data_IF_324852879859
#
_entry.id   IF_324852879859
#
_cell.length_a   1.000
_cell.length_b   1.000
_cell.length_c   1.000
_cell.angle_alpha   90.00
_cell.angle_beta   90.00
_cell.angle_gamma   90.00
#
_symmetry.space_group_name_H-M   'P 1'
#
loop_
_entity.id
_entity.type
_entity.pdbx_description
1 polymer ?
#
# COMPACT_ATOMS: atom_id res chain seq x y z
N UNK A 1 -3.55 -12.56 19.82
CA UNK A 1 -3.22 -12.03 17.66
C UNK A 1 -2.73 -10.93 17.88
N UNK A 2 -1.41 -10.87 17.70
CA UNK A 2 -0.81 -9.46 17.63
C UNK A 2 -1.65 -8.35 17.24
N UNK A 3 -2.02 -7.10 17.71
CA UNK A 3 -1.80 -5.76 17.00
C UNK A 3 -0.69 -5.50 15.90
N UNK A 4 -0.66 -5.15 14.57
CA UNK A 4 -0.13 -4.48 13.79
C UNK A 4 1.21 -3.14 14.32
N UNK A 5 2.51 -2.75 14.22
CA UNK A 5 2.96 -1.52 14.41
C UNK A 5 2.77 -0.78 13.33
N UNK A 6 2.27 -1.07 12.33
CA UNK A 6 1.70 -0.39 10.86
C UNK A 6 0.32 0.42 11.71
N UNK A 7 0.52 1.69 11.81
CA UNK A 7 -0.17 2.45 12.77
C UNK A 7 -1.23 3.05 11.98
N UNK A 8 -1.28 3.36 10.62
CA UNK A 8 -2.86 3.72 9.79
C UNK A 8 -3.33 2.44 9.14
N UNK A 9 -3.28 1.18 9.80
CA UNK A 9 -4.01 0.17 10.03
C UNK A 9 -4.03 -0.69 11.12
N UNK A 10 -5.30 -1.91 11.44
CA UNK A 10 -5.35 -2.48 12.26
C UNK A 10 -4.77 -3.83 12.31
N UNK A 11 -4.67 -4.33 11.18
CA UNK A 11 -4.55 -5.80 10.92
C UNK A 11 -3.47 -6.06 9.85
N UNK A 12 -3.09 -6.93 9.47
CA UNK A 12 -1.98 -6.98 8.46
C UNK A 12 -2.73 -8.63 7.60
N UNK A 13 -2.87 -8.72 6.25
CA UNK A 13 -3.27 -10.05 6.46
C UNK A 13 -2.01 -10.25 5.08
N UNK A 14 -1.24 -11.59 5.46
CA UNK A 14 -0.22 -11.67 4.19
C UNK A 14 -0.49 -12.69 3.58
N UNK A 15 -1.69 -12.84 2.06
CA UNK A 15 -2.05 -13.93 1.80
C UNK A 15 -1.34 -14.27 0.71
N UNK A 16 -0.05 -13.71 0.38
CA UNK A 16 1.30 -14.17 -0.32
C UNK A 16 2.32 -14.04 -0.26
N UNK A 17 3.37 -14.74 -0.38
CA UNK A 17 4.64 -14.87 0.26
C UNK A 17 5.61 -14.54 -0.99
N UNK A 18 6.84 -14.01 -0.59
CA UNK A 18 7.70 -13.92 -1.55
C UNK A 18 7.71 -12.43 -2.26
N UNK A 19 8.92 -11.73 -3.68
CA UNK A 19 8.72 -10.67 -3.92
C UNK A 19 10.02 -10.63 -4.33
N UNK A 20 10.08 -9.15 -4.87
CA UNK A 20 11.70 -8.69 -5.98
C UNK A 20 11.76 -7.56 -6.01
N UNK A 21 12.65 -6.75 -5.88
CA UNK A 21 13.10 -5.47 -5.58
C UNK A 21 13.20 -4.79 -6.92
N UNK A 22 12.42 -3.49 -6.94
CA UNK A 22 11.94 -2.81 -8.25
C UNK A 22 12.34 -1.59 -8.31
N UNK A 23 12.18 -0.91 -7.12
CA UNK A 23 12.34 0.78 -7.08
C UNK A 23 13.42 0.82 -5.91
N UNK A 24 13.86 2.15 -5.53
CA UNK A 24 14.72 2.42 -4.38
C UNK A 24 14.07 2.34 -3.00
N UNK A 25 12.68 2.63 -2.91
CA UNK A 25 12.08 2.51 -1.92
C UNK A 25 12.66 0.29 -1.47
N UNK A 26 13.11 -0.39 -1.72
CA UNK A 26 13.57 -1.76 -1.45
C UNK A 26 14.88 -1.37 -1.43
N UNK A 27 15.54 -0.80 -1.22
CA UNK A 27 16.89 -0.21 -1.01
C UNK A 27 17.90 -0.98 -1.91
N UNK A 28 19.48 -1.02 -1.45
CA UNK A 28 20.03 -1.01 -2.47
C UNK A 28 19.82 -2.36 -3.66
N UNK A 29 19.15 -1.53 -5.00
CA UNK A 29 19.63 -2.07 -6.00
C UNK A 29 19.36 -1.48 -7.24
N UNK A 30 20.35 -0.33 -6.90
CA UNK A 30 20.69 0.73 -8.39
C UNK A 30 22.07 0.49 -7.53
N UNK A 31 23.31 1.16 -8.74
CA UNK A 31 24.54 1.34 -8.80
C UNK A 31 25.20 2.50 -7.61
N UNK A 32 24.63 3.30 -7.27
CA UNK A 32 24.34 4.55 -6.57
C UNK A 32 24.04 4.09 -4.93
N UNK A 33 23.48 3.03 -5.00
CA UNK A 33 23.02 2.58 -3.56
C UNK A 33 23.47 1.42 -2.77
N UNK A 34 24.83 1.21 -3.34
CA UNK A 34 25.46 -0.16 -2.45
C UNK A 34 25.37 0.44 -0.91
N UNK A 35 25.10 -0.66 -0.28
CA UNK A 35 25.23 -0.34 1.44
C UNK A 35 24.33 0.54 1.85
N UNK A 36 23.47 1.43 1.41
CA UNK A 36 22.54 2.22 1.92
C UNK A 36 21.43 2.06 1.58
N UNK A 37 19.76 2.16 2.98
CA UNK A 37 19.04 1.36 2.85
C UNK A 37 18.76 0.13 2.92
N UNK A 38 17.47 -0.59 3.14
CA UNK A 38 17.22 -2.21 3.13
C UNK A 38 16.12 -2.60 3.40
N UNK A 39 15.87 -3.70 2.05
CA UNK A 39 14.25 -4.25 2.48
C UNK A 39 14.06 -4.91 3.64
N UNK A 40 13.22 -4.28 4.59
CA UNK A 40 12.61 -4.56 5.74
C UNK A 40 12.03 -6.23 5.29
N UNK A 41 11.17 -6.50 4.36
CA UNK A 41 10.41 -7.72 4.38
C UNK A 41 11.53 -8.52 3.96
N UNK A 42 13.07 -8.20 3.40
CA UNK A 42 13.87 -9.51 3.15
C UNK A 42 14.35 -9.81 4.99
N UNK A 43 14.44 -8.72 5.85
CA UNK A 43 15.04 -9.44 7.08
C UNK A 43 14.21 -10.07 7.79
N UNK A 44 12.62 -9.99 7.74
CA UNK A 44 11.38 -10.35 8.43
C UNK A 44 11.38 -11.94 7.38
N UNK A 45 11.56 -11.92 6.31
CA UNK A 45 11.75 -13.52 5.65
C UNK A 45 12.84 -13.78 6.17
N UNK A 46 14.24 -13.42 6.20
CA UNK A 46 15.51 -14.31 6.03
C UNK A 46 14.86 -15.07 7.74
N UNK A 47 14.09 -14.25 9.03
CA UNK A 47 14.09 -15.03 9.89
C UNK A 47 13.02 -16.21 10.45
N UNK A 48 12.12 -16.73 8.74
CA UNK A 48 10.83 -17.34 8.79
C UNK A 48 11.17 -18.38 7.44
N UNK A 49 12.63 -18.17 7.09
CA UNK A 49 13.08 -19.10 5.49
C UNK A 49 13.67 -20.52 6.29
N UNK A 50 13.64 -21.51 5.41
CA UNK A 50 14.04 -22.83 6.30
C UNK A 50 13.26 -23.75 6.17
N UNK A 51 13.85 -25.09 6.15
CA UNK A 51 12.23 -26.53 5.87
C UNK A 51 11.71 -26.27 6.14
N UNK A 52 10.55 -26.33 6.02
CA UNK A 52 8.52 -26.35 6.45
C UNK A 52 8.23 -25.00 7.12
N UNK A 53 9.18 -23.97 6.89
CA UNK A 53 8.95 -22.55 7.22
C UNK A 53 8.13 -21.81 5.94
N UNK A 54 7.33 -20.86 6.06
CA UNK A 54 6.59 -19.73 5.98
C UNK A 54 7.59 -19.43 4.16
N UNK A 55 8.57 -19.43 4.92
CA UNK A 55 9.64 -18.37 3.63
C UNK A 55 10.96 -19.20 3.35
N UNK A 56 10.30 -20.41 3.26
CA UNK A 56 10.99 -21.89 2.67
C UNK A 56 11.13 -21.97 0.97
N UNK A 57 12.82 -21.50 0.74
CA UNK A 57 13.12 -20.73 -0.63
C UNK A 57 12.44 -19.55 -1.26
N UNK A 58 12.22 -18.68 -0.37
CA UNK A 58 11.87 -17.46 -1.12
C UNK A 58 12.95 -16.60 -0.56
N UNK A 59 13.60 -16.67 0.33
CA UNK A 59 15.02 -16.11 0.73
C UNK A 59 16.37 -16.66 0.14
N UNK A 60 16.89 -16.08 -0.18
CA UNK A 60 18.84 -16.47 -0.21
C UNK A 60 19.58 -15.78 0.41
N UNK A 61 20.17 -16.07 1.69
CA UNK A 61 21.22 -15.75 2.64
C UNK A 61 22.32 -15.65 1.63
N UNK A 62 23.11 -14.48 1.74
CA UNK A 62 24.18 -14.19 1.47
C UNK A 62 25.36 -13.49 2.59
N UNK A 63 26.83 -12.94 1.66
CA UNK A 63 27.71 -11.95 2.30
C UNK A 63 27.00 -10.72 2.49
N UNK A 64 25.99 -10.23 1.84
CA UNK A 64 25.55 -8.56 1.95
C UNK A 64 23.84 -8.95 2.71
N UNK A 65 23.39 -9.69 3.15
CA UNK A 65 22.39 -9.76 4.03
C UNK A 65 21.18 -10.57 2.62
N UNK A 66 20.11 -10.85 3.66
CA UNK A 66 19.12 -11.97 2.75
C UNK A 66 18.45 -11.13 1.84
N UNK A 67 18.44 -12.03 0.74
CA UNK A 67 17.86 -11.23 -0.82
C UNK A 67 16.49 -12.45 -0.91
N UNK A 68 15.78 -11.31 -1.64
CA UNK A 68 14.00 -12.35 -2.24
C UNK A 68 15.23 -13.45 -3.36
N UNK A 69 14.55 -14.11 -3.76
CA UNK A 69 14.77 -15.56 -4.81
C UNK A 69 13.57 -14.86 -5.99
N UNK A 70 13.04 -13.67 -5.75
CA UNK A 70 11.75 -13.85 -7.15
C UNK A 70 10.81 -14.60 -7.04
N UNK A 71 11.06 -15.70 -6.62
CA UNK A 71 9.56 -16.56 -6.33
C UNK A 71 8.81 -16.02 -5.61
N UNK A 72 7.05 -16.16 -6.19
CA UNK A 72 6.21 -15.99 -5.59
C UNK A 72 5.37 -17.45 -4.94
N UNK A 73 4.46 -17.13 -4.03
CA UNK A 73 3.68 -18.13 -3.71
C UNK A 73 1.98 -17.71 -2.79
N UNK A 74 1.55 -18.19 -3.16
CA UNK A 74 -0.08 -18.12 -2.52
C UNK A 74 0.42 -19.00 -1.33
N UNK A 75 -0.16 -18.10 -0.46
CA UNK A 75 -0.28 -18.47 1.11
C UNK A 75 -1.52 -18.80 1.57
N UNK A 76 -1.82 -20.29 0.92
CA UNK A 76 -3.34 -20.90 1.52
C UNK A 76 -3.57 -21.17 2.39
N UNK A 77 -2.92 -20.97 3.64
CA UNK A 77 -3.09 -20.87 5.21
C UNK A 77 -3.72 -20.07 5.75
N UNK A 78 -2.95 -18.52 4.82
CA UNK A 78 -4.19 -17.51 4.83
C UNK A 78 -4.92 -16.66 4.78
N UNK A 79 -5.42 -17.40 3.67
CA UNK A 79 -6.54 -17.02 2.62
C UNK A 79 -7.41 -17.15 3.39
N UNK A 80 -8.25 -17.95 4.72
CA UNK A 80 -9.66 -17.91 4.75
C UNK A 80 -9.41 -17.11 6.40
N UNK A 81 -8.49 -16.28 6.38
CA UNK A 81 -8.24 -15.41 8.05
C UNK A 81 -9.17 -14.16 7.81
N UNK A 82 -9.53 -13.15 6.81
CA UNK A 82 -10.29 -12.57 6.69
C UNK A 82 -11.50 -12.47 7.05
N UNK A 83 -12.38 -13.82 6.46
CA UNK A 83 -13.23 -14.12 6.42
C UNK A 83 -13.87 -14.46 7.86
N UNK A 84 -12.98 -15.58 8.86
CA UNK A 84 -13.06 -15.25 10.18
C UNK A 84 -13.05 -14.00 11.03
N UNK A 85 -12.69 -13.22 10.62
CA UNK A 85 -12.57 -11.98 11.68
C UNK A 85 -13.65 -11.50 11.81
N UNK A 86 -14.62 -11.33 12.74
CA UNK A 86 -15.75 -11.45 13.10
C UNK A 86 -16.28 -9.44 13.37
N UNK A 87 -15.45 -8.68 14.18
CA UNK A 87 -15.10 -7.10 13.74
C UNK A 87 -14.63 -6.82 12.96
N UNK A 88 -15.59 -5.21 12.64
CA UNK A 88 -14.75 -4.29 11.28
C UNK A 88 -13.11 -3.93 11.67
N UNK A 89 -12.44 -4.49 10.76
CA UNK A 89 -11.14 -4.13 10.66
C UNK A 89 -10.45 -2.91 8.98
N UNK A 90 -9.33 -2.16 9.49
CA UNK A 90 -8.59 -2.01 8.39
C UNK A 90 -7.48 -2.47 8.47
N UNK A 91 -7.30 -3.24 6.97
CA UNK A 91 -6.49 -4.75 6.89
C UNK A 91 -5.42 -4.40 5.84
N UNK A 92 -4.20 -4.07 6.20
CA UNK A 92 -3.29 -3.94 4.95
C UNK A 92 -2.92 -5.27 4.59
N UNK A 93 -2.70 -5.28 3.17
CA UNK A 93 -2.55 -6.87 2.22
C UNK A 93 -1.47 -6.72 2.04
N UNK A 94 -0.32 -7.67 2.26
CA UNK A 94 0.80 -7.85 1.72
C UNK A 94 1.42 -7.31 2.25
N UNK A 95 1.83 -7.01 3.98
CA UNK A 95 3.13 -6.01 4.32
C UNK A 95 4.62 -6.49 3.83
N UNK A 96 5.06 -7.38 3.60
CA UNK A 96 6.27 -8.12 3.21
C UNK A 96 6.00 -8.44 1.84
N UNK A 97 5.35 -8.75 0.75
CA UNK A 97 5.29 -8.99 -0.84
C UNK A 97 4.69 -8.19 -0.95
N UNK A 98 4.23 -8.43 -2.57
CA UNK A 98 3.31 -6.90 -3.51
C UNK A 98 1.69 -8.34 -4.11
N UNK A 99 0.98 -7.72 -3.87
CA UNK A 99 0.33 -8.79 -4.27
C UNK A 99 -0.23 -8.65 -6.14
N UNK A 100 0.67 -7.80 -7.04
CA UNK A 100 0.76 -7.60 -8.39
C UNK A 100 2.03 -8.21 -8.61
N UNK A 101 2.49 -9.16 -7.82
CA UNK A 101 4.07 -9.67 -8.56
C UNK A 101 3.83 -10.30 -9.56
N UNK A 102 4.59 -10.20 -10.57
CA UNK A 102 4.29 -11.07 -11.68
C UNK A 102 4.53 -12.52 -11.69
N UNK A 103 5.05 -13.11 -10.63
CA UNK A 103 5.44 -14.18 -10.12
C UNK A 103 4.16 -14.83 -9.61
N UNK A 104 2.87 -14.01 -9.84
CA UNK A 104 1.85 -14.88 -8.91
C UNK A 104 0.49 -14.69 -10.48
N UNK A 105 -0.13 -15.66 -10.70
CA UNK A 105 -1.11 -15.69 -11.65
C UNK A 105 -2.26 -14.70 -11.54
N UNK A 106 -2.90 -14.18 -12.55
CA UNK A 106 -4.24 -13.64 -12.84
C UNK A 106 -5.07 -14.01 -11.63
N UNK A 107 -5.59 -15.55 -11.87
CA UNK A 107 -6.14 -16.63 -11.02
C UNK A 107 -5.96 -16.05 -9.40
N UNK A 108 -4.72 -16.43 -9.49
CA UNK A 108 -4.03 -16.50 -7.61
C UNK A 108 -4.33 -15.06 -7.22
N UNK A 109 -4.47 -13.91 -7.76
CA UNK A 109 -4.37 -12.22 -7.73
C UNK A 109 -6.57 -12.40 -7.40
N UNK A 110 -6.83 -12.81 -8.01
CA UNK A 110 -8.57 -12.95 -7.94
C UNK A 110 -9.36 -13.83 -7.38
N UNK A 111 -8.58 -14.89 -6.31
CA UNK A 111 -8.55 -15.76 -5.21
C UNK A 111 -8.14 -14.69 -4.09
N UNK A 112 -7.56 -13.50 -4.29
CA UNK A 112 -7.41 -12.80 -2.83
C UNK A 112 -8.87 -11.88 -2.88
N UNK A 113 -8.84 -11.20 -4.22
CA UNK A 113 -9.72 -10.37 -4.29
C UNK A 113 -11.14 -10.87 -3.81
N UNK A 114 -11.55 -11.92 -4.16
CA UNK A 114 -12.57 -13.24 -4.00
C UNK A 114 -12.55 -12.85 -2.23
N UNK A 115 -11.81 -13.07 -1.30
CA UNK A 115 -11.78 -12.93 0.24
C UNK A 115 -12.13 -12.10 0.29
N UNK A 116 -11.49 -10.69 -0.18
CA UNK A 116 -11.97 -9.26 0.18
C UNK A 116 -13.54 -9.07 -0.28
N UNK A 117 -13.91 -9.42 -1.38
CA UNK A 117 -15.43 -9.36 -1.44
C UNK A 117 -15.81 -10.17 -0.38
N UNK A 118 -15.89 -11.43 -0.25
CA UNK A 118 -16.68 -12.13 1.15
C UNK A 118 -16.61 -11.40 2.15
N UNK A 119 -15.27 -11.02 2.70
CA UNK A 119 -15.20 -9.95 3.77
C UNK A 119 -16.02 -8.74 3.66
N UNK A 120 -16.42 -8.57 3.23
CA UNK A 120 -17.23 -7.60 3.36
C UNK A 120 -16.93 -6.15 4.37
N UNK A 121 -16.99 -7.13 5.43
CA UNK A 121 -17.39 -6.01 6.70
C UNK A 121 -15.91 -5.17 7.27
N UNK A 122 -14.90 -5.73 6.49
CA UNK A 122 -13.53 -5.34 6.63
C UNK A 122 -13.18 -4.43 5.35
N UNK A 123 -12.15 -3.10 5.61
CA UNK A 123 -11.74 -2.51 4.73
C UNK A 123 -10.02 -2.62 3.99
N UNK A 124 -9.79 -3.29 3.18
CA UNK A 124 -8.76 -4.00 2.62
C UNK A 124 -7.88 -2.73 2.10
N UNK A 125 -6.61 -2.60 2.65
CA UNK A 125 -5.70 -1.09 1.98
C UNK A 125 -4.36 -2.18 1.26
N UNK A 126 -4.60 -1.82 -0.40
CA UNK A 126 -3.89 -3.11 -0.68
C UNK A 126 -2.61 -1.52 -1.21
N UNK A 127 -1.41 -2.10 -1.16
CA UNK A 127 -0.16 -1.06 -1.55
C UNK A 127 0.43 -2.17 -2.71
N UNK A 128 1.26 -1.35 -4.00
CA UNK A 128 2.08 -1.93 -4.47
C UNK A 128 2.72 -1.03 -5.01
N UNK A 129 3.83 -1.61 -5.81
CA UNK A 129 5.21 -0.94 -6.49
C UNK A 129 5.16 -0.99 -8.09
N UNK A 130 4.29 -2.08 -8.45
CA UNK A 130 3.58 -2.63 -9.67
C UNK A 130 1.98 -2.20 -10.74
N UNK A 131 2.40 -0.61 -10.07
CA UNK A 131 1.14 0.01 -10.90
C UNK A 131 0.64 -0.21 -11.72
N UNK A 132 1.50 -0.51 -13.01
CA UNK A 132 0.81 -1.10 -14.41
C UNK A 132 0.39 -2.32 -14.15
N UNK A 133 1.16 -3.41 -13.80
CA UNK A 133 0.90 -4.75 -13.64
C UNK A 133 -0.77 -5.21 -12.94
N UNK A 134 -1.07 -4.28 -12.01
CA UNK A 134 -2.69 -4.27 -11.19
C UNK A 134 -3.29 -3.09 -12.04
N UNK A 135 -3.02 -2.14 -12.76
CA UNK A 135 -3.85 -1.98 -13.55
C UNK A 135 -4.28 -2.78 -15.10
N UNK A 136 -2.95 -3.79 -15.29
CA UNK A 136 -3.61 -5.07 -16.25
C UNK A 136 -4.55 -6.35 -15.54
N UNK A 137 -4.20 -6.22 -14.19
CA UNK A 137 -5.11 -7.48 -14.08
C UNK A 137 -6.28 -7.11 -14.02
N UNK A 138 -6.64 -5.27 -13.01
CA UNK A 138 -8.45 -5.07 -13.87
C UNK A 138 -8.58 -4.69 -14.84
N UNK A 139 -8.05 -4.57 -16.11
CA UNK A 139 -8.18 -4.79 -17.98
C UNK A 139 -8.85 -6.66 -18.08
N UNK A 140 -7.70 -7.60 -17.51
CA UNK A 140 -7.80 -8.77 -17.39
C UNK A 140 -9.53 -9.26 -16.55
N UNK A 141 -9.72 -8.93 -15.73
CA UNK A 141 -10.91 -9.31 -14.27
C UNK A 141 -12.59 -8.71 -15.32
N UNK A 142 -12.30 -7.51 -15.98
CA UNK A 142 -13.07 -7.16 -16.78
C UNK A 142 -13.70 -8.05 -18.17
N UNK A 143 -12.59 -8.34 -18.89
CA UNK A 143 -12.45 -9.38 -19.95
C UNK A 143 -13.17 -10.18 -19.91
N UNK A 144 -12.36 -11.34 -18.74
CA UNK A 144 -11.94 -12.90 -18.88
C UNK A 144 -13.32 -13.80 -18.22
N UNK A 145 -13.65 -14.60 -18.71
CA UNK A 145 -14.85 -15.33 -18.62
C UNK A 145 -14.74 -16.14 -17.26
N UNK A 146 -15.88 -16.54 -16.50
CA UNK A 146 -15.92 -16.55 -14.88
C UNK A 146 -15.32 -18.23 -14.33
N UNK A 147 -15.20 -19.31 -15.32
CA UNK A 147 -14.77 -20.44 -15.41
C UNK A 147 -13.58 -20.63 -14.56
N UNK A 148 -12.32 -19.57 -14.98
CA UNK A 148 -10.98 -20.02 -15.04
C UNK A 148 -10.76 -19.57 -13.37
N UNK A 149 -11.86 -18.72 -12.41
CA UNK A 149 -11.68 -17.80 -11.27
C UNK A 149 -12.61 -18.94 -10.31
N UNK A 150 -13.87 -19.80 -10.93
CA UNK A 150 -14.35 -21.20 -10.05
C UNK A 150 -13.17 -22.27 -10.00
N UNK A 151 -12.15 -22.66 -10.75
CA UNK A 151 -11.29 -23.79 -10.63
C UNK A 151 -10.34 -23.22 -9.53
N UNK A 152 -10.26 -21.84 -9.74
CA UNK A 152 -9.06 -21.24 -9.04
C UNK A 152 -9.16 -21.73 -7.25
N UNK A 153 -10.32 -20.79 -7.45
CA UNK A 153 -11.16 -20.99 -5.98
C UNK A 153 -10.97 -22.20 -5.42
N UNK A 154 -11.72 -23.39 -6.05
CA UNK A 154 -12.02 -25.09 -5.69
C UNK A 154 -10.70 -25.24 -5.79
N UNK A 155 -9.11 -24.89 -6.32
CA UNK A 155 -7.54 -25.47 -6.26
C UNK A 155 -7.56 -24.94 -4.90
N UNK A 156 -7.86 -23.64 -4.51
CA UNK A 156 -7.58 -22.89 -3.55
C UNK A 156 -8.06 -23.61 -2.41
N UNK A 157 -9.15 -24.29 -1.90
CA UNK A 157 -9.87 -25.09 -0.96
C UNK A 157 -11.23 -24.34 -0.42
N UNK A 158 -12.11 -23.79 -0.97
CA UNK A 158 -13.36 -22.89 -0.67
C UNK A 158 -14.16 -23.98 -1.16
N UNK A 159 -14.95 -23.85 -0.31
CA UNK A 159 -16.62 -24.66 -0.45
C UNK A 159 -17.58 -24.17 -1.65
N UNK A 160 -17.92 -25.00 -2.43
CA UNK A 160 -18.57 -24.89 -3.51
C UNK A 160 -19.55 -23.47 -3.71
N UNK A 161 -20.45 -23.04 -2.43
CA UNK A 161 -21.34 -22.17 -1.70
C UNK A 161 -20.46 -21.31 -2.28
N UNK A 162 -19.36 -20.83 -1.58
CA UNK A 162 -18.82 -19.68 -1.70
C UNK A 162 -18.22 -19.28 -3.06
N UNK A 163 -17.45 -20.32 -3.49
CA UNK A 163 -16.93 -20.47 -5.18
C UNK A 163 -17.98 -19.61 -5.84
N UNK A 164 -19.52 -20.64 -5.88
CA UNK A 164 -20.82 -20.50 -6.81
C UNK A 164 -21.04 -18.72 -6.30
N UNK A 165 -20.95 -18.58 -4.70
CA UNK A 165 -21.66 -16.75 -4.99
C UNK A 165 -20.58 -15.99 -5.69
N UNK A 166 -19.01 -16.33 -5.80
CA UNK A 166 -17.50 -15.10 -6.25
C UNK A 166 -18.40 -15.24 -7.59
N UNK A 167 -18.41 -16.50 -8.47
CA UNK A 167 -18.85 -16.48 -9.90
C UNK A 167 -19.72 -15.65 -10.62
N UNK A 168 -20.83 -16.02 -9.62
CA UNK A 168 -21.57 -14.88 -9.99
C UNK A 168 -21.67 -13.61 -10.07
N UNK A 169 -20.42 -12.91 -8.71
CA UNK A 169 -19.69 -11.82 -8.62
C UNK A 169 -19.29 -10.63 -9.91
N UNK A 170 -18.06 -11.51 -10.81
CA UNK A 170 -17.55 -11.55 -11.46
C UNK A 170 -18.44 -11.45 -13.01
N UNK A 171 -19.69 -12.36 -12.94
CA UNK A 171 -21.01 -12.40 -14.16
C UNK A 171 -21.19 -11.02 -13.95
N UNK A 172 -21.50 -9.96 -13.21
CA UNK A 172 -22.07 -9.12 -13.28
C UNK A 172 -21.62 -7.25 -13.68
N UNK A 173 -20.62 -7.71 -15.03
CA UNK A 173 -20.08 -6.64 -15.79
C UNK A 173 -20.90 -6.28 -16.45
N UNK A 174 -22.12 -6.10 -16.86
CA UNK A 174 -22.83 -5.28 -17.83
C UNK A 174 -24.17 -5.80 -17.27
N UNK A 175 -25.28 -4.77 -16.78
CA UNK A 175 -26.53 -4.86 -16.97
C UNK A 175 -27.00 -4.76 -15.42
N UNK A 176 -27.64 -4.20 -14.53
CA UNK A 176 -28.81 -4.77 -13.80
C UNK A 176 -29.49 -3.01 -13.34
N UNK A 177 -30.65 -2.41 -13.59
CA UNK A 177 -30.41 -0.59 -12.95
C UNK A 177 -31.36 -0.42 -11.72
N UNK A 178 -31.55 -1.80 -10.97
CA UNK A 178 -32.28 -0.84 -9.66
C UNK A 178 -31.80 -2.10 -8.20
N UNK A 179 -31.02 -1.40 -7.17
CA UNK A 179 -30.23 -2.38 -6.55
C UNK A 179 -31.41 -1.58 -4.71
N UNK A 180 -31.14 -2.79 -3.74
CA UNK A 180 -31.51 -2.16 -2.62
C UNK A 180 -30.17 -2.20 -1.57
N UNK A 181 -30.22 -1.45 -0.35
CA UNK A 181 -30.01 -0.57 0.43
C UNK A 181 -28.36 -1.26 1.26
N UNK A 182 -28.62 -2.78 1.05
CA UNK A 182 -27.75 -3.45 2.30
C UNK A 182 -26.57 -4.02 2.07
N UNK A 183 -25.93 -3.96 0.79
CA UNK A 183 -24.53 -3.80 0.90
C UNK A 183 -23.47 -5.32 1.01
N UNK A 184 -24.12 -6.24 0.85
CA UNK A 184 -23.48 -7.40 0.82
C UNK A 184 -23.23 -8.02 -0.96
N UNK A 185 -22.25 -7.89 -1.42
CA UNK A 185 -22.04 -8.36 -2.41
C UNK A 185 -21.86 -10.33 -2.90
N UNK A 186 -22.29 -10.46 -2.22
CA UNK A 186 -22.28 -11.99 -2.00
C UNK A 186 -23.82 -12.67 -2.10
N UNK A 187 -24.97 -11.76 -1.76
CA UNK A 187 -26.37 -11.99 -1.23
C UNK A 187 -27.04 -11.72 -2.63
N UNK A 188 -26.92 -11.43 -3.67
CA UNK A 188 -27.39 -11.67 -5.06
C UNK A 188 -28.09 -10.25 -5.57
N UNK A 189 -27.61 -9.76 -4.56
CA UNK A 189 -27.57 -7.76 -5.36
C UNK A 189 -26.49 -7.81 -6.37
N UNK A 190 -26.81 -6.59 -7.30
CA UNK A 190 -25.39 -6.43 -7.54
C UNK A 190 -24.08 -6.06 -7.50
N UNK A 191 -23.48 -6.42 -7.98
CA UNK A 191 -21.73 -6.57 -8.19
C UNK A 191 -21.59 -5.43 -7.76
N UNK A 192 -21.49 -4.57 -6.78
CA UNK A 192 -20.72 -3.49 -6.38
C UNK A 192 -18.94 -3.20 -6.90
N UNK A 193 -18.38 -2.93 -8.20
CA UNK A 193 -17.46 -2.97 -8.77
C UNK A 193 -16.92 -1.77 -8.98
N UNK A 194 -15.82 -1.03 -8.39
CA UNK A 194 -14.97 -1.85 -8.06
C UNK A 194 -15.37 -1.66 -6.27
N UNK A 195 -14.43 -2.81 -5.99
CA UNK A 195 -14.98 -3.22 -4.34
C UNK A 195 -14.90 -2.08 -3.56
N UNK A 196 -16.24 -1.59 -2.94
CA UNK A 196 -16.09 -0.73 -1.88
C UNK A 196 -15.42 -0.69 -0.73
N UNK A 197 -15.46 -1.79 -0.63
CA UNK A 197 -14.13 -1.96 0.74
C UNK A 197 -12.71 -2.00 0.71
N UNK A 198 -12.22 -1.93 -0.77
CA UNK A 198 -11.14 -2.37 -0.93
C UNK A 198 -10.05 -1.07 -1.87
N UNK A 199 -9.26 -0.41 -0.82
CA UNK A 199 -8.69 1.23 -1.30
C UNK A 199 -7.33 0.20 -2.12
N UNK A 200 -7.24 0.77 -3.19
CA UNK A 200 -6.34 0.62 -3.78
C UNK A 200 -5.04 2.07 -3.97
N UNK A 201 -3.84 1.80 -3.96
CA UNK A 201 -2.98 2.33 -3.63
C UNK A 201 -1.48 1.66 -4.30
N UNK A 202 -0.47 3.18 -4.56
CA UNK A 202 1.02 2.98 -4.77
C UNK A 202 2.04 3.40 -3.70
N UNK A 203 3.07 2.51 -3.67
CA UNK A 203 4.34 3.23 -3.34
C UNK A 203 4.66 4.01 -4.20
N UNK A 204 5.15 5.39 -3.71
CA UNK A 204 6.05 6.63 -4.64
C UNK A 204 6.77 6.78 -3.88
N UNK A 205 8.34 7.07 -3.95
CA UNK A 205 9.51 6.95 -3.33
C UNK A 205 9.94 8.48 -3.90
N UNK A 206 9.84 9.04 -4.88
CA UNK A 206 10.07 10.07 -5.40
C UNK A 206 9.02 10.19 -6.53
N UNK A 207 9.83 11.67 -7.34
CA UNK A 207 8.61 12.25 -8.29
C UNK A 207 8.89 11.24 -9.59
N UNK A 208 9.96 10.50 -9.89
CA UNK A 208 9.93 9.67 -10.76
C UNK A 208 9.13 8.16 -10.67
N UNK A 209 8.82 8.28 -9.44
CA UNK A 209 7.76 7.10 -9.28
C UNK A 209 6.45 7.40 -9.04
N UNK A 210 6.77 8.42 -8.47
CA UNK A 210 4.94 9.43 -8.46
C UNK A 210 4.60 9.47 -10.73
N UNK A 211 5.28 9.90 -11.08
CA UNK A 211 4.83 10.11 -12.41
C UNK A 211 4.54 9.00 -13.12
N UNK A 212 5.46 7.75 -12.71
CA UNK A 212 5.33 6.52 -13.49
C UNK A 212 3.79 5.79 -12.87
N UNK A 213 3.63 5.98 -11.98
CA UNK A 213 2.89 5.19 -11.02
C UNK A 213 1.23 5.88 -10.20
N UNK A 214 0.94 7.21 -10.09
CA UNK A 214 -0.05 7.62 -9.81
C UNK A 214 -1.09 7.83 -11.13
N UNK A 215 -0.60 7.75 -12.24
CA UNK A 215 -1.21 7.64 -13.46
C UNK A 215 -1.97 6.25 -14.17
N UNK A 216 -1.38 5.38 -13.44
CA UNK A 216 -1.73 4.03 -13.38
C UNK A 216 -2.40 4.00 -12.75
N UNK A 217 -2.76 4.37 -10.85
CA UNK A 217 -3.91 3.93 -10.37
C UNK A 217 -4.75 4.58 -10.33
N UNK A 218 -4.66 5.91 -10.93
CA UNK A 218 -6.16 7.08 -11.42
C UNK A 218 -6.68 5.89 -12.64
N UNK A 219 -5.96 5.36 -13.09
CA UNK A 219 -6.33 4.75 -14.63
C UNK A 219 -6.83 2.74 -14.03
N UNK A 220 -7.65 2.63 -12.92
CA UNK A 220 -7.47 1.84 -12.36
C UNK A 220 -8.79 1.77 -11.21
N UNK A 221 -9.53 1.02 -11.62
CA UNK A 221 -11.17 1.01 -11.04
C UNK A 221 -10.72 1.38 -9.38
N UNK A 222 -11.00 1.96 -8.46
CA UNK A 222 -11.45 1.90 -7.04
C UNK A 222 -11.85 2.78 -6.25
N UNK A 223 -12.72 2.60 -5.53
CA UNK A 223 -13.24 3.81 -4.77
C UNK A 223 -12.69 4.50 -3.75
N UNK A 224 -10.69 4.15 -3.35
CA UNK A 224 -10.38 4.97 -2.52
C UNK A 224 -9.01 4.72 -2.84
N UNK A 225 -8.20 5.79 -4.32
CA UNK A 225 -6.63 5.86 -4.10
C UNK A 225 -5.81 6.45 -3.32
N UNK A 226 -4.82 5.73 -3.12
CA UNK A 226 -4.00 6.55 -1.88
C UNK A 226 -2.94 5.99 -2.26
N UNK A 227 -1.85 6.95 -2.28
CA UNK A 227 -0.32 6.69 -2.21
C UNK A 227 0.64 6.63 -0.73
N UNK A 228 1.68 5.74 -0.90
CA UNK A 228 2.24 6.21 0.55
C UNK A 228 3.72 6.22 -0.45
N UNK A 229 3.94 7.33 0.10
CA UNK A 229 5.37 7.99 -0.15
C UNK A 229 6.08 7.20 1.11
N UNK A 230 6.42 6.43 1.30
CA UNK A 230 6.83 5.28 2.46
C UNK A 230 8.34 4.05 1.96
N UNK A 231 9.53 4.38 2.06
CA UNK A 231 10.06 6.08 2.80
C UNK A 231 9.92 7.05 1.24
N UNK A 232 9.67 8.28 1.81
CA UNK A 232 9.90 9.30 0.71
C UNK A 232 11.81 9.66 1.13
N UNK A 233 12.35 9.24 -0.28
CA UNK A 233 13.51 9.67 -1.10
C UNK A 233 13.75 10.30 -2.04
N UNK A 234 12.88 11.71 -1.90
CA UNK A 234 13.11 13.12 -2.36
C UNK A 234 11.66 13.59 -2.63
N UNK A 235 11.85 15.25 -3.13
CA UNK A 235 10.74 16.07 -2.91
C UNK A 235 9.64 15.48 -3.24
N UNK A 236 7.89 15.24 -3.61
CA UNK A 236 7.35 15.13 -4.32
C UNK A 236 5.93 16.16 -4.36
N UNK A 237 6.01 16.50 -5.91
CA UNK A 237 5.00 17.30 -6.23
C UNK A 237 3.63 16.78 -6.81
N UNK A 238 2.67 16.59 -6.31
CA UNK A 238 1.50 15.88 -6.94
C UNK A 238 -0.16 16.63 -6.92
N UNK A 239 0.12 17.92 -6.92
CA UNK A 239 -1.30 18.93 -6.59
C UNK A 239 -1.76 18.61 -7.71
N UNK A 240 -1.39 18.63 -8.66
CA UNK A 240 -2.10 17.99 -10.23
C UNK A 240 -3.43 16.52 -9.90
N UNK A 241 -2.82 15.75 -8.67
CA UNK A 241 -3.11 14.32 -8.60
C UNK A 241 -4.24 14.63 -7.92
N UNK A 242 -4.24 15.84 -6.61
CA UNK A 242 -5.27 16.40 -5.91
C UNK A 242 -6.04 16.54 -6.10
N UNK A 243 -6.40 17.81 -7.35
CA UNK A 243 -7.84 18.78 -7.34
C UNK A 243 -8.20 18.50 -8.75
N UNK A 244 -7.82 17.16 -9.50
CA UNK A 244 -8.10 17.04 -10.93
C UNK A 244 -9.61 16.76 -10.88
N UNK A 245 -10.10 16.74 -12.01
CA UNK A 245 -11.44 16.15 -13.01
C UNK A 245 -10.72 15.34 -13.99
N UNK A 246 -11.09 13.67 -14.11
CA UNK A 246 -10.77 12.99 -14.58
C UNK A 246 -11.28 11.92 -14.67
N UNK A 247 -11.90 11.20 -15.93
CA UNK A 247 -12.51 10.17 -16.32
C UNK A 247 -11.76 9.04 -16.25
N UNK A 248 -12.11 8.24 -15.39
CA UNK A 248 -11.01 7.10 -15.53
C UNK A 248 -11.64 5.86 -17.05
N UNK A 249 -11.04 5.49 -17.11
CA UNK A 249 -10.86 4.32 -18.10
C UNK A 249 -12.40 3.65 -18.10
N UNK A 250 -13.48 3.58 -18.65
CA UNK A 250 -14.42 2.79 -18.75
C UNK A 250 -14.02 1.13 -18.39
N UNK A 251 -13.96 0.57 -17.09
CA UNK A 251 -14.23 -0.85 -16.70
C UNK A 251 -15.49 -1.57 -16.99
N UNK A 252 -16.55 -0.96 -17.46
CA UNK A 252 -17.71 -1.76 -17.59
C UNK A 252 -18.76 -2.01 -16.79
N UNK A 253 -18.84 -0.88 -15.40
CA UNK A 253 -19.55 -0.83 -14.44
C UNK A 253 -19.63 0.38 -13.54
N UNK A 254 -18.99 1.08 -13.28
CA UNK A 254 -19.14 2.78 -12.53
C UNK A 254 -19.47 3.75 -13.92
N UNK A 255 -20.33 4.67 -13.75
CA UNK A 255 -20.15 6.12 -14.29
C UNK A 255 -19.10 6.68 -14.16
N UNK A 256 -18.03 6.55 -15.35
CA UNK A 256 -16.90 7.03 -15.26
C UNK A 256 -17.18 8.74 -14.85
N UNK A 257 -17.92 9.60 -14.82
CA UNK A 257 -18.97 10.71 -14.06
C UNK A 257 -18.58 10.92 -12.64
N UNK A 258 -18.98 9.65 -12.11
CA UNK A 258 -18.66 10.21 -10.60
C UNK A 258 -17.48 9.61 -9.63
N UNK A 259 -16.32 9.01 -10.53
CA UNK A 259 -15.04 8.67 -9.52
C UNK A 259 -14.16 9.91 -9.32
N UNK A 260 -13.60 10.72 -10.06
CA UNK A 260 -12.74 11.61 -10.65
C UNK A 260 -11.22 11.43 -10.37
N UNK A 261 -9.89 12.07 -10.61
CA UNK A 261 -8.70 11.88 -10.31
C UNK A 261 -8.05 12.33 -8.94
N UNK A 262 -8.92 12.29 -8.05
CA UNK A 262 -8.28 12.27 -6.50
C UNK A 262 -7.78 10.86 -6.33
N UNK A 263 -6.32 11.41 -5.31
CA UNK A 263 -5.84 10.50 -4.34
C UNK A 263 -6.98 10.93 -3.49
N UNK A 264 -7.52 10.16 -2.50
CA UNK A 264 -8.46 10.80 -1.70
C UNK A 264 -7.49 10.20 -0.23
N UNK A 265 -6.32 9.74 -0.11
CA UNK A 265 -5.33 9.95 0.92
C UNK A 265 -3.87 9.09 0.71
N UNK A 266 -2.86 10.50 1.21
CA UNK A 266 -1.67 10.33 1.44
C UNK A 266 -1.24 9.64 2.76
N UNK A 267 -0.04 8.45 2.79
CA UNK A 267 0.83 8.45 3.54
C UNK A 267 2.34 8.76 3.64
N UNK A 268 2.53 9.33 4.01
CA UNK A 268 4.40 10.03 4.28
C UNK A 268 4.91 9.31 5.65
N UNK A 269 6.36 9.19 5.27
CA UNK A 269 7.41 8.83 6.25
C UNK A 269 8.37 8.62 5.76
N UNK A 270 9.94 8.60 6.69
CA UNK A 270 10.71 7.89 6.12
C UNK A 270 11.12 6.64 6.58
N UNK A 271 12.13 6.06 6.77
CA UNK A 271 13.12 4.82 6.93
C UNK A 271 12.97 4.74 7.99
N UNK A 272 13.24 3.16 8.91
CA UNK A 272 13.65 2.86 10.27
C UNK A 272 14.80 1.83 9.65
N UNK A 273 15.65 2.17 11.01
CA UNK A 273 16.48 1.32 11.05
C UNK A 273 18.20 1.34 10.76
N UNK A 274 19.11 1.13 10.56
CA UNK A 274 20.80 1.29 11.02
C UNK A 274 21.16 2.06 9.77
N UNK A 275 20.43 1.47 8.51
CA UNK A 275 20.95 1.97 7.25
C UNK A 275 20.04 2.94 6.12
N UNK A 276 18.94 3.21 7.88
CA UNK A 276 18.40 4.36 6.96
C UNK A 276 18.45 5.55 6.25
N UNK A 277 18.51 5.48 5.01
CA UNK A 277 18.77 7.37 4.66
C UNK A 277 17.90 8.50 4.69
N UNK A 278 18.74 9.59 4.36
CA UNK A 278 18.38 10.75 4.84
C UNK A 278 16.89 11.13 4.77
N UNK A 279 16.05 11.67 5.48
CA UNK A 279 15.06 11.92 5.31
C UNK A 279 14.27 13.27 5.67
N UNK A 280 14.16 14.55 4.33
CA UNK A 280 14.04 15.39 4.62
C UNK A 280 12.94 16.05 4.87
N UNK A 281 13.00 17.02 5.89
CA UNK A 281 11.60 16.92 6.53
C UNK A 281 11.05 17.95 6.35
N UNK A 282 11.39 18.84 5.55
CA UNK A 282 10.90 20.11 4.27
C UNK A 282 9.65 19.37 3.24
N UNK A 283 10.22 17.93 2.66
CA UNK A 283 9.80 17.38 1.63
C UNK A 283 8.31 16.87 2.39
N UNK A 284 8.23 16.59 3.69
CA UNK A 284 7.08 16.18 4.43
C UNK A 284 6.07 17.47 4.63
N UNK A 285 6.72 18.83 5.06
CA UNK A 285 5.67 19.71 5.10
C UNK A 285 4.85 20.43 3.39
N UNK A 286 6.12 19.99 2.12
CA UNK A 286 5.65 20.79 1.14
C UNK A 286 4.13 19.83 0.45
N UNK A 287 4.28 18.57 1.35
CA UNK A 287 3.27 17.08 0.82
C UNK A 287 1.86 17.50 1.85
N UNK A 288 2.48 17.81 2.71
CA UNK A 288 1.38 18.41 3.58
C UNK A 288 0.27 19.55 3.29
N UNK A 289 1.17 20.41 3.32
CA UNK A 289 0.87 21.78 2.38
C UNK A 289 -0.24 21.60 1.10
N UNK A 290 0.01 21.04 0.26
CA UNK A 290 -0.39 20.24 -0.89
C UNK A 290 -1.26 19.70 -0.86
N UNK A 291 -1.64 18.50 0.15
CA UNK A 291 -2.47 18.14 0.63
C UNK A 291 -3.60 18.25 1.67
N UNK A 292 -3.24 19.48 2.09
CA UNK A 292 -4.42 20.72 3.25
C UNK A 292 -5.11 21.39 2.35
N UNK A 293 -4.19 22.16 1.29
CA UNK A 293 -4.92 22.86 -0.33
C UNK A 293 -5.74 22.22 -1.01
N UNK A 294 -5.91 20.34 -0.99
CA UNK A 294 -6.68 20.09 -1.98
C UNK A 294 -7.74 19.22 -0.90
N UNK A 295 -8.03 19.52 0.65
CA UNK A 295 -8.54 19.24 1.37
C UNK A 295 -8.64 17.45 1.10
N UNK A 296 -7.47 16.96 0.80
CA UNK A 296 -6.99 15.60 0.97
C UNK A 296 -6.32 15.04 2.04
N UNK A 297 -6.81 14.25 3.00
CA UNK A 297 -6.30 13.30 3.99
C UNK A 297 -5.13 13.16 3.86
N UNK A 298 -4.12 13.35 5.09
CA UNK A 298 -2.53 12.81 5.16
C UNK A 298 -2.15 12.32 6.25
N UNK A 299 -1.40 11.16 6.29
CA UNK A 299 -0.82 10.57 7.38
C UNK A 299 0.47 10.67 7.49
N UNK A 300 1.13 11.68 7.86
CA UNK A 300 2.69 11.50 8.67
C UNK A 300 2.51 10.32 9.83
N UNK A 301 3.18 9.00 9.07
CA UNK A 301 3.37 8.04 10.15
C UNK A 301 4.48 8.66 11.13
N UNK A 302 5.86 8.50 10.52
CA UNK A 302 7.13 8.60 11.27
C UNK A 302 8.15 9.42 10.27
N UNK A 303 9.55 10.41 11.01
CA UNK A 303 10.24 10.80 10.32
C UNK A 303 11.01 9.65 10.30
N UNK A 304 11.44 9.04 10.58
CA UNK A 304 12.47 8.08 10.49
C UNK A 304 13.35 8.07 11.43
N UNK A 305 14.48 7.25 10.93
CA UNK A 305 15.75 7.20 12.11
C UNK A 305 16.95 8.48 11.08
N UNK A 306 16.57 8.73 10.20
CA UNK A 306 17.42 9.84 10.10
C UNK A 306 17.15 11.16 9.53
N UNK A 307 16.17 11.81 10.00
CA UNK A 307 16.16 12.88 9.93
C UNK A 307 16.85 14.17 9.16
N UNK A 308 16.23 14.88 8.73
CA UNK A 308 17.53 16.20 8.80
C UNK A 308 16.38 17.08 8.16
N UNK A 309 16.47 17.99 8.28
CA UNK A 309 15.85 19.74 8.59
C UNK A 309 16.58 21.22 8.09
N UNK A 310 16.25 22.00 7.71
CA UNK A 310 16.87 23.33 7.17
C UNK A 310 17.20 23.57 8.56
N UNK A 311 18.61 24.48 8.99
CA UNK A 311 18.95 25.02 10.03
C UNK A 311 17.90 26.29 10.27
N UNK A 312 17.35 26.87 9.50
CA UNK A 312 16.28 28.05 9.54
C UNK A 312 14.46 27.41 10.24
N UNK A 313 14.55 26.54 10.44
CA UNK A 313 13.49 25.64 11.19
C UNK A 313 13.68 25.00 12.09
N UNK A 314 15.18 24.88 12.83
CA UNK A 314 15.47 24.61 14.30
C UNK A 314 14.15 24.84 15.16
N UNK A 315 14.30 26.30 15.41
CA UNK A 315 13.30 26.97 16.09
C UNK A 315 12.00 26.30 16.33
N UNK A 316 11.57 25.47 14.91
CA UNK A 316 10.21 25.01 15.27
C UNK A 316 10.26 23.89 16.02
N UNK A 317 11.15 22.82 16.39
CA UNK A 317 11.37 21.91 16.51
C UNK A 317 11.20 22.16 18.52
N UNK A 318 10.51 20.92 18.89
CA UNK A 318 10.45 20.59 20.36
C UNK A 318 11.36 20.49 21.48
N UNK A 319 12.97 20.78 20.76
CA UNK A 319 13.97 19.88 20.86
C UNK A 319 14.73 21.04 21.27
N UNK A 320 15.95 20.56 22.24
CA UNK A 320 16.82 21.61 22.44
C UNK A 320 17.98 21.65 21.60
N UNK A 321 19.03 22.65 20.90
CA UNK A 321 19.90 22.61 20.27
C UNK A 321 20.92 21.69 20.12
N UNK A 322 21.26 20.98 21.07
CA UNK A 322 22.04 20.01 21.09
C UNK A 322 21.43 18.73 20.24
N UNK A 323 20.52 18.85 19.80
CA UNK A 323 19.80 18.06 18.91
C UNK A 323 19.84 17.77 17.45
N UNK A 324 20.96 19.36 17.13
CA UNK A 324 20.67 19.69 15.68
C UNK A 324 22.14 19.64 15.46
N UNK A 325 22.53 18.97 13.99
CA UNK A 325 24.09 18.72 14.47
C UNK A 325 24.03 19.40 12.90
N UNK A 326 24.79 20.70 12.36
CA UNK A 326 25.01 21.09 11.10
C UNK A 326 25.41 20.14 9.60
N UNK A 327 25.13 20.31 8.97
CA UNK A 327 25.72 19.25 7.52
C UNK A 327 26.95 20.69 7.09
N UNK A 328 28.46 19.96 6.77
CA UNK A 328 29.19 20.78 6.34
C UNK A 328 28.72 20.87 4.83
N UNK A 329 29.23 22.54 4.47
CA UNK A 329 28.98 23.25 3.26
C UNK A 329 27.19 23.03 2.72
N UNK A 330 26.22 22.96 3.81
CA UNK A 330 24.82 23.37 3.81
C UNK A 330 24.29 23.44 4.58
N UNK A 331 23.04 24.40 4.56
CA UNK A 331 22.18 24.62 5.38
C UNK A 331 20.94 23.69 6.21
N UNK A 332 21.61 22.47 5.79
CA UNK A 332 20.92 21.50 6.65
C UNK A 332 21.39 20.76 7.85
N UNK A 333 20.74 20.51 8.68
CA UNK A 333 20.74 20.06 10.33
C UNK A 333 20.13 18.50 10.21
N UNK A 334 21.25 17.52 10.82
CA UNK A 334 21.16 16.50 11.22
C UNK A 334 20.08 16.18 12.37
N UNK A 335 18.46 16.19 12.94
CA UNK A 335 17.67 16.15 13.82
C UNK A 335 18.08 14.65 14.68
N UNK A 336 18.51 14.54 16.12
CA UNK A 336 18.85 13.44 16.96
C UNK A 336 17.51 13.35 17.53
N UNK A 337 16.28 12.90 17.24
CA UNK A 337 14.97 12.36 17.91
C UNK A 337 15.85 10.96 18.77
N UNK A 338 15.01 10.91 20.05
CA UNK A 338 14.87 9.66 20.69
C UNK A 338 14.00 8.34 20.28
N UNK A 339 13.34 8.63 19.80
CA UNK A 339 12.42 7.48 19.40
C UNK A 339 13.29 6.73 18.34
N UNK A 340 13.98 5.75 17.66
CA UNK A 340 14.87 5.08 17.03
C UNK A 340 13.82 4.79 15.59
N UNK A 341 12.90 4.87 15.98
CA UNK A 341 11.71 5.11 14.16
C UNK A 341 11.47 6.44 13.97
N UNK A 342 11.98 7.43 14.49
CA UNK A 342 11.08 8.70 14.87
C UNK A 342 9.52 8.99 14.52
N UNK A 343 8.68 7.78 15.14
CA UNK A 343 7.43 7.49 15.34
C UNK A 343 6.87 8.01 16.93
N UNK A 344 7.30 8.97 17.34
CA UNK A 344 6.89 9.45 18.45
C UNK A 344 6.68 11.22 18.25
N UNK A 345 4.99 11.44 17.91
CA UNK A 345 4.99 12.90 17.53
C UNK A 345 5.48 13.65 18.84
N UNK A 346 5.20 13.89 19.74
CA UNK A 346 5.87 14.62 20.76
C UNK A 346 7.27 15.05 20.75
N UNK A 347 8.34 14.41 19.77
CA UNK A 347 9.71 15.25 19.18
C UNK A 347 9.51 16.02 17.94
N UNK A 348 8.53 15.89 17.37
CA UNK A 348 8.09 16.47 16.16
C UNK A 348 7.29 18.27 16.06
N UNK A 349 7.56 18.98 15.23
CA UNK A 349 7.15 20.50 15.04
C UNK A 349 5.44 20.05 15.11
N UNK A 350 4.53 20.93 15.25
CA UNK A 350 3.53 20.83 15.66
C UNK A 350 2.92 20.51 14.44
N UNK A 351 3.06 21.32 13.27
CA UNK A 351 2.22 21.27 11.99
C UNK A 351 2.78 19.55 11.35
N UNK A 352 3.64 18.89 11.73
CA UNK A 352 3.90 17.54 11.42
C UNK A 352 2.68 16.77 12.06
N UNK A 353 2.72 16.92 12.88
CA UNK A 353 1.78 16.10 13.45
C UNK A 353 0.42 15.43 13.37
N UNK A 354 0.26 15.07 11.94
CA UNK A 354 -0.87 14.75 11.04
C UNK A 354 -1.05 13.34 11.17
N UNK A 355 -2.26 13.31 11.59
CA UNK A 355 -2.31 11.80 11.35
C UNK A 355 -4.17 11.21 10.84
N UNK A 356 -4.55 11.47 9.43
CA UNK A 356 -5.58 11.46 8.98
C UNK A 356 -6.10 10.42 8.39
N UNK A 357 -7.47 9.83 7.97
CA UNK A 357 -7.64 8.57 7.28
C UNK A 357 -8.97 9.64 6.46
N UNK A 358 -8.90 8.44 5.39
CA UNK A 358 -10.27 8.88 3.89
C UNK A 358 -11.52 8.63 4.88
N UNK A 359 -12.20 9.85 4.52
CA UNK A 359 -13.51 9.10 4.71
C UNK A 359 -14.06 8.18 3.81
N UNK A 360 -14.85 7.19 4.37
CA UNK A 360 -15.38 6.75 3.29
C UNK A 360 -17.14 6.21 3.52
N UNK A 361 -18.03 6.61 2.44
CA UNK A 361 -19.15 7.06 3.15
C UNK A 361 -19.39 5.59 2.65
N UNK A 362 -20.07 4.36 3.74
CA UNK A 362 -20.27 3.54 3.55
C UNK A 362 -21.71 2.89 2.97
#
# INVERSE_FOLDING_TARGET
MAETSIEWTNKVWNPTRGCSRISPGCGDGTPELVGKGGCYAERMGARLCGPGRPYEGLIRLGKNGPRWTGKMRLAHDMLPLPLRWKKPRRIFVNSMSDLFHEGLTNEEIAVVFAVMAGAHRHTFQVLTKRAERMRKWFEWVSDEPHSKLAAALDRAGFDEDFVAAVANWVSGFSRWKNAPADGNPLDGSQPRWPLPNVHLGVSVENQKYADKRIPQLLDTPAVVRWISAEPLLGPLEISEYLDGEYAPKDFGGAAAEEVGPRLSWVVVGGESGPSSRPYHVDWARELIAQCRDAAVPIFHKQLGASPHDRISNVESWPLPDSRFHGLPNSDDVVVFIKDKKGGDPEEWPEALRIREWPEVSR
#
